data_IF_834281542939
#
_entry.id   IF_834281542939
#
_cell.length_a   1.000
_cell.length_b   1.000
_cell.length_c   1.000
_cell.angle_alpha   90.00
_cell.angle_beta   90.00
_cell.angle_gamma   90.00
#
_symmetry.space_group_name_H-M   'P 1'
#
loop_
_entity.id
_entity.type
_entity.pdbx_description
1 polymer ?
#
# COMPACT_ATOMS: atom_id res chain seq x y z
N UNK A 1 2.77 -13.14 23.26
CA UNK A 1 1.93 -12.44 24.03
C UNK A 1 1.76 -10.98 24.65
N UNK A 2 2.26 -10.41 25.42
CA UNK A 2 2.47 -9.20 25.88
C UNK A 2 2.48 -7.71 24.70
N UNK A 3 2.93 -8.09 23.95
CA UNK A 3 2.76 -7.14 21.92
C UNK A 3 1.11 -7.29 21.90
N UNK A 4 0.56 -8.62 21.53
CA UNK A 4 -0.64 -8.60 21.10
C UNK A 4 -1.60 -8.23 22.48
N UNK A 5 -1.86 -8.47 23.56
CA UNK A 5 -2.00 -7.53 24.56
C UNK A 5 -2.28 -6.31 24.32
N UNK A 6 -1.14 -5.12 24.74
CA UNK A 6 -1.11 -3.82 24.75
C UNK A 6 -1.79 -3.36 22.96
N UNK A 7 -1.53 -4.38 21.90
CA UNK A 7 -2.45 -3.56 21.17
C UNK A 7 -3.84 -3.61 21.30
N UNK A 8 -4.27 -4.86 21.68
CA UNK A 8 -5.72 -4.83 22.15
C UNK A 8 -6.51 -3.82 22.90
N UNK A 9 -5.12 -3.70 24.13
CA UNK A 9 -5.91 -2.83 25.10
C UNK A 9 -5.53 -1.22 24.60
N UNK A 10 -4.63 -0.77 23.49
CA UNK A 10 -4.74 0.59 23.12
C UNK A 10 -6.01 0.39 21.96
N UNK A 11 -6.63 -0.39 21.56
CA UNK A 11 -8.13 -0.95 20.60
C UNK A 11 -8.76 -0.40 21.50
N UNK A 12 -9.12 -0.90 22.66
CA UNK A 12 -10.35 -0.60 23.75
C UNK A 12 -9.68 0.84 24.29
N UNK A 13 -9.04 1.57 24.35
CA UNK A 13 -8.88 2.68 25.03
C UNK A 13 -8.99 3.63 24.01
N UNK A 14 -8.64 3.39 22.49
CA UNK A 14 -9.18 4.44 21.58
C UNK A 14 -10.61 4.17 20.60
N UNK A 15 -11.51 3.86 21.04
CA UNK A 15 -12.75 2.98 20.14
C UNK A 15 -13.08 4.41 19.19
N UNK A 16 -12.85 5.52 18.82
CA UNK A 16 -12.83 6.33 17.87
C UNK A 16 -11.76 6.50 16.58
N UNK A 17 -10.75 5.42 16.89
CA UNK A 17 -9.85 5.68 16.06
C UNK A 17 -10.51 4.37 15.16
N UNK A 18 -11.96 3.39 15.39
CA UNK A 18 -12.41 2.38 14.80
C UNK A 18 -13.86 2.71 14.23
N UNK A 19 -14.46 3.78 14.99
CA UNK A 19 -15.77 4.11 14.86
C UNK A 19 -15.16 5.65 14.09
N UNK A 20 -15.20 5.82 12.77
CA UNK A 20 -14.95 6.99 12.07
C UNK A 20 -16.21 7.94 12.28
N UNK A 21 -17.16 7.78 13.24
CA UNK A 21 -18.11 8.31 13.57
C UNK A 21 -18.13 9.57 13.81
N UNK A 22 -16.67 10.73 14.76
CA UNK A 22 -16.73 11.79 14.41
C UNK A 22 -15.90 12.61 13.87
N UNK A 23 -16.15 12.58 12.57
CA UNK A 23 -15.18 13.03 10.99
C UNK A 23 -16.15 12.86 9.87
N UNK A 24 -17.34 12.18 9.95
CA UNK A 24 -17.87 12.37 8.34
C UNK A 24 -18.63 13.28 8.10
N UNK A 25 -17.33 13.90 7.22
CA UNK A 25 -17.75 15.47 6.60
C UNK A 25 -17.96 14.97 5.11
N UNK A 26 -18.37 15.86 4.05
CA UNK A 26 -18.89 15.91 2.99
C UNK A 26 -17.38 14.73 2.37
N UNK A 27 -15.87 15.83 2.61
CA UNK A 27 -14.77 16.10 2.37
C UNK A 27 -14.11 14.43 2.49
N UNK A 28 -14.46 14.15 4.11
CA UNK A 28 -13.43 12.64 4.18
C UNK A 28 -14.42 12.31 3.40
N UNK A 29 -15.44 12.10 3.14
CA UNK A 29 -16.34 10.84 2.38
C UNK A 29 -15.64 11.10 1.12
N UNK A 30 -15.88 12.09 0.33
CA UNK A 30 -14.72 12.17 -1.11
C UNK A 30 -13.53 11.29 -0.94
N UNK A 31 -12.57 12.07 0.20
CA UNK A 31 -11.59 11.13 0.20
C UNK A 31 -11.54 9.93 0.18
N UNK A 32 -12.12 9.24 1.25
CA UNK A 32 -11.88 7.72 1.34
C UNK A 32 -13.10 7.23 0.13
N UNK A 33 -13.94 7.66 -0.67
CA UNK A 33 -14.53 6.82 -1.99
C UNK A 33 -13.15 7.43 -2.94
N UNK A 34 -12.43 8.36 -3.14
CA UNK A 34 -11.28 8.30 -4.09
C UNK A 34 -10.28 7.44 -3.66
N UNK A 35 -10.03 7.20 -2.21
CA UNK A 35 -8.74 6.08 -1.78
C UNK A 35 -9.22 4.78 -2.12
N UNK A 36 -10.22 4.62 -1.82
CA UNK A 36 -10.79 3.23 -2.13
C UNK A 36 -11.10 2.87 -3.57
N UNK A 37 -11.27 3.97 -4.53
CA UNK A 37 -11.91 3.67 -5.79
C UNK A 37 -10.81 3.51 -6.56
N UNK A 38 -9.19 4.29 -6.01
CA UNK A 38 -7.90 3.70 -6.59
C UNK A 38 -7.40 2.53 -5.37
N UNK A 39 -7.73 2.41 -4.61
CA UNK A 39 -7.56 0.97 -4.14
C UNK A 39 -8.23 -0.53 -4.93
N UNK A 40 -9.19 -0.12 -5.59
CA UNK A 40 -10.12 -1.21 -6.13
C UNK A 40 -9.95 -1.27 -7.32
N UNK A 41 -9.73 -0.09 -8.06
CA UNK A 41 -9.41 -0.48 -9.72
C UNK A 41 -7.96 -0.49 -9.88
N UNK A 42 -6.98 0.34 -8.78
CA UNK A 42 -5.75 0.68 -9.09
C UNK A 42 -5.25 -0.58 -8.40
N UNK A 43 -4.94 -0.95 -6.80
CA UNK A 43 -4.37 -2.65 -6.51
C UNK A 43 -5.25 -3.01 -6.77
N UNK A 44 -6.52 -3.49 -6.44
CA UNK A 44 -7.59 -4.90 -7.13
C UNK A 44 -7.56 -5.24 -7.98
N UNK A 45 -7.47 -4.62 -9.17
CA UNK A 45 -7.67 -5.18 -10.77
C UNK A 45 -6.00 -5.07 -10.97
N UNK A 46 -5.29 -4.45 -10.20
CA UNK A 46 -3.76 -4.00 -10.51
C UNK A 46 -3.67 -3.13 -11.82
N UNK A 47 -4.03 -2.61 -12.08
CA UNK A 47 -4.52 -1.05 -12.90
C UNK A 47 -3.55 -0.47 -12.52
N UNK A 48 -2.82 0.08 -11.48
CA UNK A 48 -1.60 0.51 -10.89
C UNK A 48 -0.57 0.15 -11.24
N UNK A 49 -0.11 -1.30 -12.18
CA UNK A 49 1.05 -1.50 -12.16
C UNK A 49 1.99 -0.65 -13.21
N UNK A 50 1.09 0.05 -13.92
CA UNK A 50 1.91 1.82 -14.70
C UNK A 50 0.47 2.18 -15.37
N UNK A 51 0.95 3.14 -15.84
CA UNK A 51 -0.02 4.27 -16.16
C UNK A 51 -0.28 3.98 -17.28
N UNK A 52 -0.32 3.02 -18.13
CA UNK A 52 -0.80 2.00 -19.22
C UNK A 52 -1.88 1.41 -19.28
N UNK A 53 -1.60 0.88 -17.94
CA UNK A 53 -2.45 -0.29 -17.35
C UNK A 53 -3.49 0.28 -16.63
N UNK A 54 -3.20 1.56 -15.93
CA UNK A 54 -3.99 2.49 -15.12
C UNK A 54 -5.23 3.15 -16.34
N UNK A 55 -4.71 3.57 -17.74
CA UNK A 55 -5.54 4.09 -18.64
C UNK A 55 -6.13 3.29 -19.30
N UNK A 56 -5.41 1.88 -19.71
CA UNK A 56 -6.41 0.70 -20.67
C UNK A 56 -7.14 -0.06 -19.70
N UNK A 57 -7.01 0.16 -18.03
CA UNK A 57 -7.77 -0.91 -17.17
C UNK A 57 -9.32 -0.04 -16.88
N UNK A 58 -8.79 2.03 -16.85
CA UNK A 58 -10.25 2.66 -16.38
C UNK A 58 -10.98 2.50 -17.82
N UNK A 59 -10.57 2.67 -18.97
CA UNK A 59 -11.59 2.48 -19.90
C UNK A 59 -12.07 1.16 -20.39
N UNK A 60 -11.80 0.19 -20.06
CA UNK A 60 -12.14 -1.07 -20.15
C UNK A 60 -13.03 -1.24 -19.35
N UNK A 61 -12.94 -0.52 -18.19
CA UNK A 61 -14.03 -0.72 -16.89
C UNK A 61 -14.94 0.58 -17.25
N UNK A 62 -14.61 1.40 -17.95
CA UNK A 62 -15.83 2.30 -17.67
C UNK A 62 -16.83 1.95 -18.88
N UNK A 63 -16.18 1.25 -20.11
CA UNK A 63 -16.85 0.74 -21.34
C UNK A 63 -17.74 -0.17 -20.71
N UNK A 64 -17.10 -1.55 -20.35
CA UNK A 64 -18.30 -2.33 -19.22
C UNK A 64 -19.42 -1.72 -18.93
N UNK A 65 -19.01 -0.77 -17.87
CA UNK A 65 -20.33 -0.18 -17.03
C UNK A 65 -20.85 0.21 -17.69
N UNK A 66 -20.40 1.23 -18.29
CA UNK A 66 -21.71 1.94 -19.55
C UNK A 66 -22.49 1.19 -20.51
N UNK A 67 -22.22 0.25 -21.25
CA UNK A 67 -22.58 -0.79 -22.25
C UNK A 67 -23.75 -1.62 -21.15
N UNK A 68 -23.36 -2.28 -19.95
CA UNK A 68 -23.80 -2.74 -18.49
C UNK A 68 -25.24 -2.06 -18.22
N UNK A 69 -24.82 -0.37 -18.30
CA UNK A 69 -26.28 0.47 -18.08
C UNK A 69 -27.13 0.83 -18.81
N UNK A 70 -26.35 0.87 -20.00
CA UNK A 70 -27.37 0.98 -21.21
C UNK A 70 -28.28 0.23 -21.95
N UNK A 71 -27.73 -1.18 -21.63
CA UNK A 71 -28.53 -2.52 -21.89
C UNK A 71 -28.65 -3.34 -21.03
N UNK A 72 -29.16 -2.58 -19.93
CA UNK A 72 -29.83 -3.53 -18.73
C UNK A 72 -31.12 -4.00 -19.00
N UNK A 73 -30.83 -5.59 -18.84
CA UNK A 73 -32.53 -6.40 -18.98
C UNK A 73 -33.09 -6.92 -18.00
N UNK A 74 -34.10 -7.92 -18.13
CA UNK A 74 -35.02 -8.46 -17.49
C UNK A 74 -33.88 -9.82 -16.26
N UNK A 75 -33.02 -9.93 -17.05
CA UNK A 75 -31.81 -10.94 -16.11
C UNK A 75 -31.29 -10.37 -14.60
N UNK A 76 -30.66 -9.47 -15.88
CA UNK A 76 -29.84 -8.71 -14.65
C UNK A 76 -30.75 -7.76 -13.52
N UNK A 77 -31.94 -7.53 -13.75
CA UNK A 77 -32.69 -6.55 -12.85
C UNK A 77 -33.24 -7.96 -11.88
N UNK A 78 -33.50 -9.01 -12.22
CA UNK A 78 -33.66 -10.65 -11.06
C UNK A 78 -32.44 -10.85 -10.83
N UNK A 79 -30.99 -10.76 -11.08
CA UNK A 79 -29.98 -10.76 -10.27
C UNK A 79 -29.90 -9.75 -9.48
N UNK A 80 -29.76 -8.62 -9.79
CA UNK A 80 -29.48 -7.30 -9.10
C UNK A 80 -30.95 -7.19 -7.93
N UNK A 81 -32.04 -7.64 -7.98
CA UNK A 81 -32.99 -8.02 -6.79
C UNK A 81 -32.63 -8.69 -5.98
N UNK A 82 -32.04 -9.82 -6.00
CA UNK A 82 -31.43 -10.86 -5.23
C UNK A 82 -30.18 -10.35 -4.09
N UNK A 83 -28.99 -9.65 -4.97
CA UNK A 83 -28.06 -9.44 -4.54
C UNK A 83 -27.19 -7.59 -4.48
N UNK A 84 -28.16 -6.92 -4.51
CA UNK A 84 -28.91 -5.17 -4.47
C UNK A 84 -28.18 -5.04 -2.81
N UNK A 85 -29.15 -5.78 -1.79
CA UNK A 85 -29.25 -5.35 -0.76
C UNK A 85 -27.55 -6.14 0.30
N UNK A 86 -26.80 -6.96 -0.24
CA UNK A 86 -25.72 -7.52 -0.02
C UNK A 86 -24.43 -6.56 -0.39
N UNK A 87 -24.78 -6.07 -1.83
CA UNK A 87 -23.70 -5.31 -2.83
C UNK A 87 -24.05 -3.98 -2.08
N UNK A 88 -25.18 -3.40 -1.88
CA UNK A 88 -24.97 -1.66 -0.54
C UNK A 88 -24.27 -2.31 1.06
N UNK A 89 -24.32 -3.16 1.14
CA UNK A 89 -23.99 -3.82 2.77
C UNK A 89 -22.59 -3.64 2.42
N UNK A 90 -21.89 -4.25 1.22
CA UNK A 90 -20.69 -4.49 1.57
C UNK A 90 -20.10 -2.93 1.02
N UNK A 91 -20.91 -2.12 0.42
CA UNK A 91 -20.18 -1.07 0.13
C UNK A 91 -20.09 -0.38 1.26
N UNK A 92 -21.28 -0.04 1.96
CA UNK A 92 -21.10 0.44 3.29
C UNK A 92 -20.13 0.14 3.96
N UNK A 93 -19.83 -1.04 4.13
CA UNK A 93 -18.86 -1.69 5.25
C UNK A 93 -17.34 -1.15 4.26
N UNK A 94 -17.22 -1.34 3.34
CA UNK A 94 -15.88 -0.83 2.75
C UNK A 94 -15.83 0.81 2.61
N UNK A 95 -16.71 1.44 2.43
CA UNK A 95 -16.31 2.52 2.27
C UNK A 95 -16.85 3.98 3.41
N UNK A 96 -17.86 3.10 4.56
CA UNK A 96 -18.11 4.12 5.51
C UNK A 96 -17.57 3.06 6.41
N UNK A 97 -17.21 2.14 7.16
CA UNK A 97 -16.50 1.41 7.96
C UNK A 97 -15.18 1.06 7.99
N UNK A 98 -14.03 0.98 6.98
CA UNK A 98 -12.93 0.11 6.48
C UNK A 98 -11.97 1.22 6.38
N UNK A 99 -11.08 1.28 6.95
CA UNK A 99 -9.22 1.51 6.09
C UNK A 99 -9.47 1.59 5.33
N UNK A 100 -9.23 2.62 3.81
CA UNK A 100 -8.99 2.16 2.70
C UNK A 100 -7.21 1.25 2.43
N UNK A 101 -6.16 1.56 3.53
CA UNK A 101 -5.26 0.80 3.09
C UNK A 101 -5.67 -0.75 3.20
N UNK A 102 -6.92 -0.88 3.93
CA UNK A 102 -7.36 -3.05 4.26
C UNK A 102 -7.99 -3.50 2.69
N UNK A 103 -7.31 -4.44 2.73
CA UNK A 103 -7.85 -5.25 1.01
C UNK A 103 -9.34 -5.58 1.46
N UNK A 104 -10.00 -5.30 1.78
CA UNK A 104 -11.65 -6.16 1.34
C UNK A 104 -12.66 -6.01 0.07
N UNK A 105 -11.52 -5.13 -0.37
CA UNK A 105 -12.53 -5.27 -2.05
C UNK A 105 -12.66 -6.75 -2.38
N UNK A 106 -12.11 -7.87 -1.98
CA UNK A 106 -11.71 -8.98 -2.37
C UNK A 106 -13.76 -9.25 -2.56
N UNK A 107 -14.16 -8.53 -1.36
CA UNK A 107 -16.06 -9.08 -1.40
C UNK A 107 -16.45 -8.35 -2.01
N UNK A 108 -16.44 -7.53 -2.63
CA UNK A 108 -17.15 -6.99 -3.60
C UNK A 108 -16.94 -7.05 -4.98
N UNK A 109 -15.74 -7.41 -5.45
CA UNK A 109 -14.73 -7.50 -6.83
C UNK A 109 -16.23 -9.03 -7.52
N UNK A 110 -16.46 -9.85 -7.20
CA UNK A 110 -17.53 -10.24 -7.81
C UNK A 110 -18.47 -9.61 -8.55
N UNK A 111 -19.92 -9.09 -7.68
CA UNK A 111 -20.54 -8.09 -8.31
C UNK A 111 -20.08 -7.34 -9.18
N UNK A 112 -19.10 -6.81 -9.43
CA UNK A 112 -18.47 -5.72 -10.11
C UNK A 112 -17.98 -6.33 -11.63
N UNK A 113 -17.17 -7.66 -11.16
CA UNK A 113 -17.11 -8.18 -12.56
C UNK A 113 -17.77 -8.81 -13.34
N UNK A 114 -19.03 -9.38 -12.52
CA UNK A 114 -20.51 -9.79 -13.50
C UNK A 114 -20.85 -8.42 -14.28
N UNK A 115 -21.03 -7.01 -13.33
CA UNK A 115 -21.57 -5.75 -14.32
C UNK A 115 -20.71 -5.84 -15.38
N UNK A 116 -19.09 -5.91 -15.41
CA UNK A 116 -18.28 -5.43 -16.83
C UNK A 116 -18.50 -6.75 -17.40
N UNK A 117 -18.36 -7.99 -17.08
CA UNK A 117 -18.63 -8.88 -18.27
C UNK A 117 -19.56 -8.77 -18.90
N UNK A 118 -20.97 -8.81 -18.02
CA UNK A 118 -22.58 -8.63 -18.73
C UNK A 118 -22.06 -7.00 -19.85
N UNK A 119 -21.81 -6.46 -19.45
CA UNK A 119 -21.80 -4.87 -20.24
C UNK A 119 -20.97 -5.13 -22.12
N UNK A 120 -20.09 -6.06 -21.46
CA UNK A 120 -19.07 -6.66 -22.80
C UNK A 120 -19.73 -7.97 -23.32
N UNK A 121 -20.46 -8.76 -22.86
CA UNK A 121 -21.59 -9.48 -23.97
C UNK A 121 -22.57 -8.67 -24.17
N UNK A 122 -23.20 -7.28 -23.67
CA UNK A 122 -24.07 -6.93 -24.58
C UNK A 122 -23.15 -5.60 -25.83
N UNK A 123 -22.19 -5.60 -25.88
CA UNK A 123 -21.61 -5.39 -27.12
C UNK A 123 -21.93 -5.61 -28.72
N UNK A 124 -22.29 -4.78 -29.51
CA UNK A 124 -22.41 -5.65 -30.89
C UNK A 124 -21.00 -6.22 -31.19
N UNK A 125 -21.41 -7.44 -32.19
CA UNK A 125 -20.08 -8.39 -32.95
C UNK A 125 -19.43 -6.98 -33.90
N UNK A 126 -18.00 -7.05 -33.79
CA UNK A 126 -17.18 -8.27 -33.35
C UNK A 126 -17.09 -7.81 -31.67
N UNK A 127 -17.32 -6.41 -31.10
CA UNK A 127 -16.89 -6.41 -30.10
C UNK A 127 -16.96 -7.12 -28.62
N UNK A 128 -18.00 -8.12 -28.55
CA UNK A 128 -18.17 -8.96 -27.53
C UNK A 128 -16.86 -9.95 -27.39
N UNK A 129 -15.84 -9.42 -27.76
CA UNK A 129 -14.95 -10.17 -27.57
C UNK A 129 -13.79 -9.70 -26.51
N UNK A 130 -14.55 -8.59 -26.12
CA UNK A 130 -13.66 -7.74 -25.45
C UNK A 130 -13.96 -8.77 -23.93
N UNK A 131 -14.52 -9.39 -23.83
CA UNK A 131 -14.70 -10.02 -22.46
C UNK A 131 -14.07 -10.66 -22.50
N UNK A 132 -12.68 -11.29 -23.12
CA UNK A 132 -11.96 -11.94 -22.66
C UNK A 132 -10.99 -10.92 -22.29
N UNK A 133 -10.64 -9.49 -22.53
CA UNK A 133 -10.06 -8.70 -22.25
C UNK A 133 -9.11 -8.54 -21.16
N UNK A 134 -10.57 -8.36 -20.18
CA UNK A 134 -10.36 -7.94 -18.53
C UNK A 134 -10.08 -8.98 -18.10
N UNK A 135 -10.52 -10.40 -18.18
CA UNK A 135 -9.74 -11.71 -17.83
C UNK A 135 -8.01 -12.25 -17.98
N UNK A 136 -8.29 -11.15 -19.30
CA UNK A 136 -6.21 -11.47 -19.74
C UNK A 136 -5.66 -10.17 -19.14
N UNK A 137 -5.79 -9.03 -18.62
CA UNK A 137 -5.24 -8.35 -18.43
C UNK A 137 -5.08 -8.60 -16.70
N UNK A 138 -6.14 -9.04 -16.08
CA UNK A 138 -5.80 -9.34 -14.96
C UNK A 138 -5.00 -10.61 -14.39
N UNK A 139 -4.66 -11.21 -15.68
CA UNK A 139 -4.15 -12.52 -15.98
C UNK A 139 -2.52 -11.81 -15.68
N UNK A 140 -2.39 -11.21 -17.08
CA UNK A 140 -1.14 -10.64 -17.16
C UNK A 140 -0.24 -9.88 -15.77
N UNK A 141 -1.23 -8.86 -15.06
CA UNK A 141 -1.23 -8.11 -14.30
C UNK A 141 -0.49 -9.19 -13.14
N UNK A 142 -1.57 -10.33 -12.80
CA UNK A 142 -1.51 -11.36 -11.51
C UNK A 142 -0.28 -12.45 -11.53
N UNK A 143 0.52 -12.70 -12.92
CA UNK A 143 1.01 -13.59 -13.04
C UNK A 143 2.53 -13.03 -13.09
N UNK A 144 2.64 -11.65 -13.68
CA UNK A 144 3.50 -10.79 -13.32
C UNK A 144 3.59 -10.40 -12.02
N UNK A 145 3.10 -9.84 -10.85
CA UNK A 145 3.00 -9.47 -9.53
C UNK A 145 3.28 -10.58 -8.62
N UNK A 146 3.04 -11.63 -8.99
CA UNK A 146 2.94 -13.52 -8.09
C UNK A 146 4.42 -13.52 -8.64
N UNK A 147 5.20 -13.36 -9.79
CA UNK A 147 6.29 -13.81 -10.41
C UNK A 147 7.48 -12.66 -9.15
N UNK A 148 7.37 -11.57 -8.97
CA UNK A 148 7.85 -10.71 -8.63
C UNK A 148 7.90 -10.97 -7.29
N UNK A 149 6.57 -11.10 -6.54
CA UNK A 149 6.51 -11.54 -5.19
C UNK A 149 7.63 -12.72 -4.96
N UNK A 150 7.77 -13.84 -6.09
CA UNK A 150 8.03 -15.34 -5.22
C UNK A 150 9.58 -14.84 -5.44
N UNK A 151 10.10 -14.31 -6.59
CA UNK A 151 11.14 -14.46 -6.91
C UNK A 151 11.99 -13.17 -6.33
N UNK A 152 11.64 -11.64 -5.96
CA UNK A 152 12.23 -10.89 -5.70
C UNK A 152 12.02 -10.64 -3.70
N UNK A 153 12.87 -10.82 -2.64
CA UNK A 153 12.64 -9.87 -1.67
C UNK A 153 12.07 -9.00 -1.86
N UNK A 154 10.97 -8.75 -0.73
CA UNK A 154 10.52 -7.12 -0.07
C UNK A 154 11.51 -6.62 0.17
N UNK A 155 11.60 -4.87 -0.73
CA UNK A 155 12.38 -3.72 -0.31
C UNK A 155 13.09 -3.72 1.05
N UNK A 156 12.14 -3.94 2.77
CA UNK A 156 12.80 -3.46 3.62
C UNK A 156 14.01 -5.06 3.40
N UNK A 157 13.63 -5.97 3.33
CA UNK A 157 14.25 -6.92 3.27
C UNK A 157 15.52 -7.12 2.68
N UNK A 158 15.34 -6.39 1.49
CA UNK A 158 16.63 -5.98 0.95
C UNK A 158 17.82 -4.96 1.43
N UNK A 159 16.93 -3.89 2.35
CA UNK A 159 17.63 -2.90 3.01
C UNK A 159 18.24 -3.29 4.36
N UNK A 160 17.71 -4.45 4.79
CA UNK A 160 18.37 -5.49 5.88
C UNK A 160 19.64 -6.05 5.68
N UNK A 161 19.37 -6.44 4.37
CA UNK A 161 20.80 -7.69 3.53
C UNK A 161 21.54 -6.36 3.06
N UNK A 162 21.30 -5.50 2.77
CA UNK A 162 22.59 -4.33 2.25
C UNK A 162 23.09 -3.47 3.37
N UNK A 163 22.41 -3.60 4.19
CA UNK A 163 23.09 -3.27 5.63
C UNK A 163 23.98 -4.58 6.47
N UNK A 164 23.64 -6.13 6.33
CA UNK A 164 24.41 -6.46 7.17
C UNK A 164 25.42 -7.18 6.41
N UNK A 165 25.60 -6.84 4.72
CA UNK A 165 26.72 -7.29 3.92
C UNK A 165 27.58 -6.05 4.31
N UNK A 166 27.03 -4.84 4.58
CA UNK A 166 28.13 -3.56 4.49
C UNK A 166 29.11 -3.55 5.74
N UNK A 167 28.11 -4.05 6.63
CA UNK A 167 28.64 -4.03 8.31
C UNK A 167 29.05 -5.15 8.59
N UNK A 168 29.97 -5.83 8.80
CA UNK A 168 30.29 -7.29 10.01
C UNK A 168 29.51 -7.03 11.39
N UNK A 169 29.11 -7.98 11.66
CA UNK A 169 28.13 -8.59 13.20
C UNK A 169 29.11 -7.39 14.43
N UNK A 170 30.13 -7.02 14.54
CA UNK A 170 30.92 -6.34 15.17
C UNK A 170 30.51 -5.02 15.53
N UNK A 171 30.23 -4.72 13.68
CA UNK A 171 30.23 -3.39 13.81
C UNK A 171 28.96 -2.66 13.92
N UNK A 172 27.94 -3.54 13.62
CA UNK A 172 26.52 -3.11 13.43
C UNK A 172 25.99 -1.85 14.55
N UNK A 173 26.64 -2.49 16.15
CA UNK A 173 26.10 -1.40 16.83
C UNK A 173 26.54 -0.26 17.36
N UNK A 174 27.81 0.16 16.06
CA UNK A 174 27.93 1.36 15.94
C UNK A 174 27.33 1.91 14.75
N UNK A 175 26.28 1.92 14.22
CA UNK A 175 25.60 2.12 13.20
C UNK A 175 23.98 2.17 13.80
N UNK A 176 23.92 3.60 13.73
CA UNK A 176 22.18 4.52 14.13
C UNK A 176 21.43 4.03 13.09
N UNK A 177 20.24 3.67 13.17
CA UNK A 177 19.11 3.75 12.68
C UNK A 177 17.96 4.23 12.96
N UNK A 178 17.36 5.22 11.88
CA UNK A 178 16.02 6.07 12.66
C UNK A 178 15.27 5.65 11.54
N UNK A 179 14.38 4.79 11.65
CA UNK A 179 13.21 4.14 11.17
C UNK A 179 12.01 4.31 10.82
N UNK A 180 11.45 4.79 10.15
CA UNK A 180 9.77 5.19 10.00
C UNK A 180 9.22 3.83 9.36
N UNK A 181 9.76 3.69 8.43
CA UNK A 181 9.37 2.31 7.76
C UNK A 181 9.77 0.93 7.55
N UNK A 182 10.99 1.28 7.98
CA UNK A 182 11.33 -0.43 7.69
C UNK A 182 12.16 -1.10 9.40
N UNK A 183 12.06 0.10 10.30
CA UNK A 183 12.19 -0.67 12.05
C UNK A 183 11.83 -1.56 12.02
N UNK A 184 10.61 -2.36 11.72
CA UNK A 184 9.87 -3.46 12.38
C UNK A 184 11.09 -4.89 11.60
N UNK A 185 11.38 -4.68 10.38
CA UNK A 185 12.30 -5.93 10.13
C UNK A 185 13.32 -5.81 10.56
N UNK A 186 14.23 -4.74 10.58
CA UNK A 186 15.43 -4.66 11.35
C UNK A 186 15.66 -5.66 12.78
N UNK A 187 14.17 -4.91 13.63
CA UNK A 187 13.97 -5.87 14.92
C UNK A 187 13.86 -7.22 15.21
N UNK A 188 13.56 -7.98 13.60
CA UNK A 188 13.18 -9.04 13.40
C UNK A 188 14.72 -9.60 12.92
N UNK A 189 15.28 -9.21 11.90
CA UNK A 189 15.85 -10.07 11.11
C UNK A 189 17.46 -9.29 11.30
N UNK A 190 17.88 -8.36 11.97
CA UNK A 190 18.91 -7.99 12.49
C UNK A 190 19.06 -7.22 13.41
N UNK A 191 18.82 -7.86 14.88
CA UNK A 191 18.68 -6.89 16.32
C UNK A 191 19.96 -6.69 16.93
N UNK A 192 21.36 -6.86 15.92
CA UNK A 192 22.62 -6.39 16.44
C UNK A 192 22.84 -4.80 16.19
N UNK A 193 21.66 -4.22 15.26
CA UNK A 193 21.62 -2.80 14.58
C UNK A 193 20.89 -2.24 15.23
N UNK A 194 21.06 -0.34 16.47
CA UNK A 194 20.53 0.05 17.18
C UNK A 194 19.77 0.72 16.37
N UNK A 195 18.70 0.08 16.42
CA UNK A 195 17.31 1.04 15.92
C UNK A 195 16.23 1.93 16.29
N UNK A 196 16.16 3.31 16.52
CA UNK A 196 15.66 4.65 16.75
C UNK A 196 14.08 4.42 16.91
N UNK A 197 12.91 4.31 17.54
CA UNK A 197 11.80 4.01 17.21
C UNK A 197 11.07 5.71 16.69
N UNK A 198 11.76 6.59 17.06
CA UNK A 198 10.95 7.89 16.22
C UNK A 198 12.18 8.90 16.01
N UNK A 199 11.71 10.03 15.06
CA UNK A 199 12.86 10.80 14.63
C UNK A 199 12.19 12.42 14.89
N UNK A 200 13.00 13.07 15.64
CA UNK A 200 14.42 13.31 15.74
C UNK A 200 14.45 13.05 17.38
N UNK A 201 14.01 12.12 18.18
CA UNK A 201 14.61 12.09 19.43
C UNK A 201 15.20 13.02 19.67
N UNK A 202 15.29 14.49 20.82
CA UNK A 202 16.35 14.59 21.71
C UNK A 202 16.80 13.38 22.59
N UNK A 203 16.22 12.31 23.10
CA UNK A 203 17.20 10.79 22.82
C UNK A 203 18.10 10.21 22.87
N UNK A 204 18.65 10.25 21.72
CA UNK A 204 19.95 9.96 21.42
C UNK A 204 21.44 11.12 21.63
N UNK A 205 22.05 10.18 23.21
CA UNK A 205 22.66 10.98 23.42
C UNK A 205 24.20 11.34 22.59
N UNK A 206 24.06 12.49 22.58
CA UNK A 206 25.42 13.32 21.53
C UNK A 206 26.33 12.42 21.96
N UNK A 207 27.04 11.78 22.47
CA UNK A 207 28.24 10.85 22.42
C UNK A 207 28.31 9.46 21.51
N UNK A 208 27.11 9.31 21.67
CA UNK A 208 26.91 8.07 20.59
C UNK A 208 26.64 8.45 19.41
N UNK A 209 25.61 9.68 18.92
CA UNK A 209 25.81 10.22 18.09
C UNK A 209 27.39 10.71 17.71
N UNK A 210 28.20 11.21 17.85
CA UNK A 210 29.61 11.63 17.81
C UNK A 210 30.34 10.16 17.76
N UNK A 211 29.97 9.11 18.22
CA UNK A 211 30.74 7.80 17.94
C UNK A 211 30.32 6.70 17.00
N UNK A 212 29.12 7.23 16.79
CA UNK A 212 28.22 6.73 15.45
C UNK A 212 29.57 6.25 14.13
N UNK A 213 29.77 5.14 13.67
CA UNK A 213 30.46 5.15 12.65
C UNK A 213 29.24 5.76 11.11
N UNK A 214 27.98 5.32 11.35
CA UNK A 214 27.37 5.84 10.11
C UNK A 214 26.21 6.12 10.79
N UNK A 215 25.00 6.82 10.32
CA UNK A 215 23.65 7.23 10.79
C UNK A 215 23.27 7.14 9.09
N UNK A 216 21.73 6.26 9.15
CA UNK A 216 21.06 6.30 8.61
C UNK A 216 19.69 6.00 8.72
N UNK A 217 18.88 6.80 7.51
CA UNK A 217 17.30 6.99 7.96
C UNK A 217 16.18 6.67 6.58
N UNK A 218 15.17 6.36 6.76
CA UNK A 218 14.40 6.20 5.48
C UNK A 218 13.28 6.80 5.77
N UNK A 219 13.23 8.14 6.51
CA UNK A 219 12.52 9.20 6.37
C UNK A 219 12.85 10.45 6.33
N UNK A 220 12.52 10.62 4.79
CA UNK A 220 12.98 11.90 4.08
C UNK A 220 12.93 13.57 5.02
N UNK A 221 11.68 13.54 5.83
CA UNK A 221 11.38 14.67 6.55
C UNK A 221 12.89 15.09 7.66
N UNK A 222 14.01 14.35 7.90
CA UNK A 222 14.87 14.54 8.51
C UNK A 222 15.84 14.94 7.80
N UNK A 223 15.55 15.87 6.67
CA UNK A 223 16.88 16.56 5.77
C UNK A 223 15.90 18.20 6.55
N UNK A 224 15.12 18.22 6.89
CA UNK A 224 14.30 19.30 7.46
C UNK A 224 15.48 20.26 8.80
N UNK A 225 16.04 18.46 9.70
CA UNK A 225 16.56 18.84 10.73
C UNK A 225 18.34 20.25 10.21
N UNK A 226 18.39 21.08 11.23
CA UNK A 226 19.39 21.88 11.16
C UNK A 226 20.63 20.93 11.45
N UNK A 227 21.38 21.38 10.32
CA UNK A 227 22.84 20.74 10.47
C UNK A 227 23.06 19.18 9.67
N UNK A 228 21.99 18.78 8.91
CA UNK A 228 21.91 17.39 8.59
C UNK A 228 21.33 17.48 7.12
N UNK A 229 22.24 16.75 6.25
CA UNK A 229 22.21 16.39 4.79
C UNK A 229 21.97 14.93 4.43
N UNK A 230 20.75 14.75 4.01
CA UNK A 230 20.64 13.49 3.38
C UNK A 230 20.95 13.25 1.72
N UNK A 231 22.49 12.02 1.78
CA UNK A 231 22.74 11.63 1.12
C UNK A 231 21.87 10.08 0.69
N UNK A 232 21.17 9.83 -0.72
CA UNK A 232 20.20 8.96 -1.24
C UNK A 232 21.37 7.81 -1.20
N UNK A 233 21.53 6.70 -0.06
CA UNK A 233 22.62 5.21 0.00
C UNK A 233 22.09 4.18 -1.07
N UNK A 234 20.65 3.85 -0.61
CA UNK A 234 20.17 3.02 -1.61
C UNK A 234 18.99 3.34 -1.76
N UNK A 235 18.11 2.56 -2.71
CA UNK A 235 16.45 2.95 -2.86
C UNK A 235 16.32 1.73 -3.69
N UNK A 236 14.91 1.27 -3.31
CA UNK A 236 14.77 -0.15 -3.51
C UNK A 236 13.31 -0.23 -3.53
N UNK A 237 13.13 -0.68 -4.98
CA UNK A 237 11.28 -0.39 -5.71
C UNK A 237 10.94 -2.09 -6.11
N UNK A 238 9.48 -1.94 -5.72
CA UNK A 238 8.43 -3.11 -5.90
C UNK A 238 7.41 -2.16 -6.34
N UNK A 239 6.66 -3.33 -7.47
CA UNK A 239 5.26 -2.71 -8.03
C UNK A 239 4.59 -2.64 -6.44
N UNK A 240 3.66 -1.73 -6.81
CA UNK A 240 2.41 -0.81 -5.40
C UNK A 240 1.65 -2.50 -5.46
N UNK A 241 1.45 -2.54 -6.54
CA UNK A 241 0.34 -3.90 -6.70
C UNK A 241 0.37 -5.11 -5.81
N UNK A 242 1.97 -5.45 -5.50
CA UNK A 242 2.09 -6.57 -4.49
C UNK A 242 1.82 -5.92 -3.07
N UNK A 243 2.98 -4.80 -3.11
CA UNK A 243 2.33 -4.17 -1.50
C UNK A 243 2.21 -2.61 -0.80
N UNK A 244 1.50 -1.66 -1.14
CA UNK A 244 1.69 -0.33 -0.99
C UNK A 244 2.39 0.24 -0.01
N UNK A 245 2.32 -0.29 1.03
CA UNK A 245 3.20 0.22 2.16
C UNK A 245 4.99 0.31 2.39
N UNK A 246 4.92 -0.85 1.29
CA UNK A 246 6.91 -1.11 0.89
C UNK A 246 6.91 -1.46 -0.24
N UNK A 247 6.41 -0.49 -1.09
CA UNK A 247 6.70 -0.53 -2.29
C UNK A 247 7.78 0.06 -2.98
N UNK A 248 8.21 1.29 -2.10
CA UNK A 248 9.52 1.76 -2.80
C UNK A 248 9.76 2.41 -1.24
N UNK A 249 10.94 2.61 -0.92
CA UNK A 249 11.85 2.00 -0.04
C UNK A 249 13.35 2.91 -0.42
N UNK A 250 13.63 4.03 0.50
CA UNK A 250 14.87 4.71 -0.09
C UNK A 250 15.63 5.11 1.51
N UNK A 251 16.48 4.56 1.78
CA UNK A 251 18.13 4.64 2.25
C UNK A 251 18.68 5.82 2.11
N UNK A 252 19.02 6.68 3.40
CA UNK A 252 19.41 8.04 3.11
C UNK A 252 20.55 8.07 4.36
N UNK A 253 22.00 8.37 3.82
CA UNK A 253 23.08 8.74 4.66
C UNK A 253 22.45 9.70 5.14
N UNK A 254 22.68 10.14 6.20
CA UNK A 254 22.92 11.48 7.23
C UNK A 254 24.23 11.94 7.36
N UNK A 255 24.70 12.93 6.64
CA UNK A 255 25.68 13.49 7.07
C UNK A 255 25.74 14.59 7.35
N UNK A 256 26.94 15.02 8.33
CA UNK A 256 26.81 16.73 9.55
C UNK A 256 27.61 17.42 8.49
N UNK A 257 26.79 18.63 8.16
CA UNK A 257 27.32 19.73 7.32
C UNK A 257 27.53 20.75 8.70
N UNK A 258 29.11 21.08 8.68
CA UNK A 258 29.62 22.11 10.03
C UNK A 258 28.19 22.98 9.71
N UNK A 259 27.77 23.41 10.97
CA UNK A 259 27.17 24.88 10.99
C UNK A 259 28.17 26.12 10.56
N UNK A 260 27.85 26.76 9.35
CA UNK A 260 29.05 28.19 9.32
C UNK A 260 28.51 28.82 10.76
#
# INVERSE_FOLDING_TARGET
>A
PAQLYSQWLWRFTNPSVFIGGSHITALNFAKQFALHILGWFGIGLGFLWSPFTLIAGTLLAACGLIFYAARFDDRDRNFRKTHWAWALLQIAIVFCFLPADQRYYLVIMPLLLVALLRGFLYMPSPFRFAVFLLPALLLCISIAAAIESHSDPAPPIKLVRLLQEQYPPEQRGDVLLFLAHCQRHFKWYAPEFTVFDNLPSSAVPRERLEKAKAIYTDEPRLARAPGWQLILAAEFSRSVVIYGKHHDIRLFRVERVSAP
#
